data_IF_197957588252
#
_entry.id   IF_197957588252
#
_cell.length_a   1.000
_cell.length_b   1.000
_cell.length_c   1.000
_cell.angle_alpha   90.00
_cell.angle_beta   90.00
_cell.angle_gamma   90.00
#
_symmetry.space_group_name_H-M   'P 1'
#
loop_
_entity.id
_entity.type
_entity.pdbx_description
1 polymer ?
#
# COMPACT_ATOMS: atom_id res chain seq x y z
N UNK A 1 -9.62 52.94 48.11
CA UNK A 1 -9.49 51.46 48.41
C UNK A 1 -9.84 50.97 46.79
N UNK A 2 -8.82 50.64 46.41
CA UNK A 2 -9.13 49.47 45.31
C UNK A 2 -9.45 50.31 43.90
N UNK A 3 -8.33 49.94 43.18
CA UNK A 3 -8.57 50.67 41.38
C UNK A 3 -8.78 49.13 41.03
N UNK A 4 -9.66 49.42 39.77
CA UNK A 4 -10.12 48.31 39.20
C UNK A 4 -9.49 49.09 37.72
N UNK A 5 -9.15 48.20 36.63
CA UNK A 5 -8.94 48.12 35.37
C UNK A 5 -9.38 47.44 35.04
N UNK A 6 -9.79 47.54 33.88
CA UNK A 6 -10.91 46.73 33.05
C UNK A 6 -10.29 46.90 31.90
N UNK A 7 -9.37 45.85 31.62
CA UNK A 7 -8.71 45.49 30.15
C UNK A 7 -10.00 44.78 28.98
N UNK A 8 -10.05 45.11 28.16
CA UNK A 8 -11.14 44.67 27.36
C UNK A 8 -10.04 43.77 26.27
N UNK A 9 -9.79 42.99 26.65
CA UNK A 9 -9.09 41.83 25.75
C UNK A 9 -10.16 41.69 24.44
N UNK A 10 -10.22 42.37 23.07
CA UNK A 10 -11.30 41.79 22.31
C UNK A 10 -10.06 40.47 21.77
N UNK A 11 -11.17 39.41 22.08
CA UNK A 11 -11.20 37.56 21.24
C UNK A 11 -10.90 37.84 19.92
N UNK A 12 -9.84 38.03 19.09
CA UNK A 12 -9.70 37.61 17.81
C UNK A 12 -9.91 36.81 17.70
N UNK A 13 -11.23 35.64 17.39
CA UNK A 13 -11.48 34.49 16.89
C UNK A 13 -10.87 34.09 15.79
N UNK A 14 -9.26 33.73 15.72
CA UNK A 14 -8.41 33.02 15.35
C UNK A 14 -9.10 32.22 14.66
N UNK A 15 -10.01 31.67 13.32
CA UNK A 15 -10.21 30.98 12.64
C UNK A 15 -8.92 30.69 12.29
N UNK A 16 -8.44 29.29 13.08
CA UNK A 16 -8.10 28.31 12.75
C UNK A 16 -8.82 27.17 11.82
N UNK A 17 -8.32 27.48 10.71
CA UNK A 17 -8.91 26.80 9.42
C UNK A 17 -7.90 25.11 9.68
N UNK A 18 -8.75 24.24 9.62
CA UNK A 18 -8.22 22.87 9.43
C UNK A 18 -7.22 22.88 8.75
N UNK A 19 -6.05 23.04 8.53
CA UNK A 19 -5.19 22.58 7.14
C UNK A 19 -4.72 21.27 7.31
N UNK A 20 -5.60 19.79 6.98
CA UNK A 20 -5.43 18.73 7.37
C UNK A 20 -4.02 18.25 6.30
N UNK A 21 -2.94 17.50 6.92
CA UNK A 21 -2.00 16.99 6.23
C UNK A 21 -2.48 16.00 5.08
N UNK A 22 -2.65 17.01 3.86
CA UNK A 22 -2.22 17.01 2.50
C UNK A 22 -1.17 17.04 1.87
N UNK A 23 -0.68 16.60 0.74
CA UNK A 23 0.31 16.20 0.39
C UNK A 23 -0.17 17.30 -1.05
N UNK A 24 0.65 18.59 -1.09
CA UNK A 24 0.25 19.32 -2.24
C UNK A 24 1.85 19.67 -3.69
N UNK A 25 1.24 19.00 -4.23
CA UNK A 25 2.62 18.33 -5.54
C UNK A 25 1.93 18.98 -6.81
N UNK A 26 2.53 20.30 -7.02
CA UNK A 26 2.08 21.18 -8.27
C UNK A 26 3.48 20.72 -8.97
N UNK A 27 3.20 20.31 -10.30
CA UNK A 27 4.08 19.52 -11.35
C UNK A 27 4.47 20.89 -12.35
N UNK A 28 5.86 20.92 -12.56
CA UNK A 28 6.16 21.88 -13.40
C UNK A 28 6.68 21.29 -14.87
N UNK A 29 7.19 21.99 -15.75
CA UNK A 29 7.89 21.80 -16.75
C UNK A 29 9.45 21.56 -16.86
N UNK A 30 10.10 22.24 -15.91
CA UNK A 30 11.07 22.62 -14.87
C UNK A 30 11.70 21.73 -13.88
N UNK A 31 10.80 20.63 -13.74
CA UNK A 31 10.53 19.16 -13.05
C UNK A 31 12.07 18.89 -13.50
N UNK A 32 12.80 18.70 -12.32
CA UNK A 32 13.86 17.70 -12.86
C UNK A 32 13.95 16.58 -12.31
N UNK A 33 14.09 15.09 -13.32
CA UNK A 33 13.74 13.90 -12.69
C UNK A 33 14.98 13.43 -11.55
N UNK A 34 14.31 12.46 -10.36
CA UNK A 34 15.09 12.22 -9.92
C UNK A 34 16.21 10.95 -10.33
N UNK A 35 15.89 10.56 -11.65
CA UNK A 35 16.53 8.98 -11.62
C UNK A 35 16.02 9.16 -13.10
N UNK A 36 17.17 8.82 -13.97
CA UNK A 36 16.71 8.79 -14.80
C UNK A 36 16.53 10.49 -15.77
N UNK A 37 15.80 9.96 -16.82
CA UNK A 37 15.21 11.23 -17.79
C UNK A 37 13.43 10.95 -17.14
N UNK A 38 13.03 10.17 -16.13
CA UNK A 38 11.61 10.01 -16.31
C UNK A 38 10.69 9.76 -15.26
N UNK A 39 11.70 9.37 -14.03
CA UNK A 39 11.55 9.44 -12.84
C UNK A 39 11.38 10.31 -12.09
N UNK A 40 10.56 11.04 -10.89
CA UNK A 40 10.45 12.17 -10.29
C UNK A 40 10.24 11.84 -8.64
N UNK A 41 10.24 12.76 -8.36
CA UNK A 41 9.90 12.77 -6.49
C UNK A 41 8.40 13.07 -6.53
N UNK A 42 7.67 12.41 -5.76
CA UNK A 42 6.12 12.91 -5.14
C UNK A 42 6.63 12.91 -3.81
N UNK A 43 6.84 11.96 -2.89
CA UNK A 43 6.83 12.15 -1.73
C UNK A 43 7.71 11.76 -0.62
N UNK A 44 8.45 12.38 -0.08
CA UNK A 44 10.15 11.90 0.51
C UNK A 44 10.32 11.95 1.92
N UNK A 45 9.94 10.66 2.27
CA UNK A 45 10.26 10.96 4.23
C UNK A 45 11.32 10.64 4.73
N UNK A 46 12.41 9.92 3.78
CA UNK A 46 13.78 9.35 4.09
C UNK A 46 14.79 9.97 2.70
N UNK A 47 15.92 10.56 3.11
CA UNK A 47 16.40 11.05 2.20
C UNK A 47 17.47 10.24 1.60
N UNK A 48 17.18 9.13 2.70
CA UNK A 48 18.64 7.77 2.58
C UNK A 48 17.79 6.76 1.79
N UNK A 49 17.88 6.43 0.50
CA UNK A 49 16.98 5.37 0.04
C UNK A 49 17.33 3.89 -0.18
N UNK A 50 18.05 3.31 0.83
CA UNK A 50 18.82 2.67 1.49
C UNK A 50 17.68 2.18 2.86
N UNK A 51 17.43 3.35 3.21
CA UNK A 51 16.42 3.50 4.85
C UNK A 51 14.97 3.18 4.61
N UNK A 52 14.70 3.55 3.21
CA UNK A 52 13.12 3.20 2.69
C UNK A 52 12.64 2.46 1.80
N UNK A 53 11.26 2.11 1.92
CA UNK A 53 10.89 1.30 0.18
C UNK A 53 10.37 2.59 -0.16
N UNK A 54 10.98 2.02 -1.15
CA UNK A 54 10.96 3.03 -2.81
C UNK A 54 9.68 2.80 -3.76
N UNK A 55 8.38 2.96 -3.46
CA UNK A 55 7.45 2.97 -4.50
C UNK A 55 7.45 4.04 -5.88
N UNK A 56 7.52 3.23 -6.52
CA UNK A 56 7.10 4.24 -8.07
C UNK A 56 5.60 3.47 -8.70
N UNK A 57 5.09 4.84 -8.73
CA UNK A 57 3.97 4.91 -9.76
C UNK A 57 4.59 5.03 -10.88
N UNK A 58 3.12 4.27 -11.65
CA UNK A 58 3.54 3.98 -13.17
C UNK A 58 2.40 4.28 -13.81
N UNK A 59 2.21 5.11 -15.02
CA UNK A 59 0.70 5.63 -15.08
C UNK A 59 0.27 4.26 -16.69
N UNK A 60 -0.77 4.15 -16.81
CA UNK A 60 -1.20 3.37 -17.84
C UNK A 60 -1.36 4.43 -18.88
N UNK A 61 -1.42 4.27 -20.17
CA UNK A 61 -2.14 5.00 -21.44
C UNK A 61 -3.20 5.84 -21.26
N UNK A 62 -3.82 5.18 -20.13
CA UNK A 62 -5.04 5.67 -20.18
C UNK A 62 -5.30 7.23 -19.10
N UNK A 63 -4.05 7.51 -18.70
CA UNK A 63 -3.12 9.16 -18.68
C UNK A 63 -3.24 9.79 -19.26
N UNK A 64 -3.09 9.83 -20.97
CA UNK A 64 -2.46 10.31 -21.64
C UNK A 64 -1.14 10.27 -21.93
N UNK A 65 -0.62 11.42 -22.69
CA UNK A 65 0.46 11.74 -22.66
C UNK A 65 1.17 12.72 -21.46
N UNK A 66 1.98 12.30 -21.08
CA UNK A 66 2.50 12.77 -19.50
C UNK A 66 3.75 13.68 -20.08
N UNK A 67 3.91 13.73 -21.15
CA UNK A 67 4.98 15.46 -21.72
C UNK A 67 3.85 16.80 -21.67
N UNK A 68 2.25 16.40 -21.49
CA UNK A 68 1.89 17.42 -20.76
C UNK A 68 1.43 17.35 -19.64
N UNK A 69 2.07 18.82 -19.24
CA UNK A 69 1.82 19.32 -17.64
C UNK A 69 0.11 18.83 -17.06
N UNK A 70 -0.51 18.75 -18.11
CA UNK A 70 -1.94 19.10 -17.17
C UNK A 70 -2.52 17.17 -16.92
N UNK A 71 -1.93 16.44 -17.69
CA UNK A 71 -1.96 14.86 -18.34
C UNK A 71 -1.35 14.61 -17.16
N UNK A 72 0.44 15.07 -16.41
CA UNK A 72 1.14 14.49 -15.49
C UNK A 72 0.54 15.38 -14.19
N UNK A 73 -0.36 16.13 -14.36
CA UNK A 73 -0.93 16.87 -12.75
C UNK A 73 -2.01 15.94 -12.47
N UNK A 74 -2.53 15.62 -13.63
CA UNK A 74 -3.58 14.89 -12.92
C UNK A 74 -3.33 13.50 -12.54
N UNK A 75 -2.26 12.96 -12.94
CA UNK A 75 -1.71 11.98 -12.97
C UNK A 75 -0.95 11.87 -11.11
N UNK A 76 -0.49 13.11 -10.71
CA UNK A 76 -0.21 13.08 -9.69
C UNK A 76 -1.06 13.80 -8.72
N UNK A 77 -1.86 14.05 -8.76
CA UNK A 77 -3.27 14.70 -7.79
C UNK A 77 -3.98 13.11 -7.47
N UNK A 78 -4.07 12.06 -8.41
CA UNK A 78 -4.35 10.96 -8.43
C UNK A 78 -3.58 10.18 -7.62
N UNK A 79 -2.26 10.08 -7.56
CA UNK A 79 -1.38 9.43 -6.50
C UNK A 79 -1.05 10.28 -5.14
N UNK A 80 -1.34 11.28 -4.94
CA UNK A 80 -1.18 12.18 -3.70
C UNK A 80 -2.27 11.19 -2.82
N UNK A 81 -3.68 11.45 -3.46
CA UNK A 81 -4.78 10.52 -3.31
C UNK A 81 -4.61 9.30 -2.62
N UNK A 82 -3.80 8.80 -3.28
CA UNK A 82 -3.52 6.92 -3.61
C UNK A 82 -2.95 7.44 -1.94
N UNK A 83 -1.62 7.77 -1.84
CA UNK A 83 -1.04 8.00 -0.78
C UNK A 83 -1.38 8.19 0.78
N UNK A 84 -2.38 9.02 0.73
CA UNK A 84 -3.34 9.66 1.51
C UNK A 84 -4.48 8.97 1.93
N UNK A 85 -4.91 8.30 1.17
CA UNK A 85 -6.45 7.57 1.51
C UNK A 85 -6.17 5.89 1.40
N UNK A 86 -5.19 5.80 0.97
CA UNK A 86 -4.71 4.08 0.93
C UNK A 86 -3.60 3.95 2.02
N UNK A 87 -2.37 4.56 1.40
CA UNK A 87 -1.12 3.89 2.35
C UNK A 87 -1.11 4.60 3.89
N UNK A 88 -1.56 5.70 4.30
CA UNK A 88 -1.58 6.67 5.67
C UNK A 88 -2.92 5.93 5.79
N UNK A 89 -4.41 5.20 5.36
CA UNK A 89 -5.34 4.88 6.49
C UNK A 89 -5.07 3.84 6.60
N UNK A 90 -4.16 2.85 6.21
CA UNK A 90 -3.40 1.72 6.74
C UNK A 90 -2.60 1.67 8.03
N UNK A 91 -2.72 1.28 8.81
CA UNK A 91 -1.97 1.86 10.31
C UNK A 91 -0.28 0.89 10.39
N UNK A 92 0.02 -0.31 9.13
CA UNK A 92 0.66 -1.27 9.04
C UNK A 92 1.48 -0.08 8.34
N UNK A 93 1.33 0.56 7.33
CA UNK A 93 2.13 1.56 6.42
C UNK A 93 2.01 2.66 7.01
N UNK A 94 1.20 3.25 7.34
CA UNK A 94 1.41 4.44 8.44
C UNK A 94 2.40 4.32 9.61
N UNK A 95 2.49 3.53 10.07
CA UNK A 95 3.57 2.88 11.29
C UNK A 95 4.94 3.14 10.58
N UNK A 96 5.14 2.50 9.43
CA UNK A 96 6.07 2.63 8.72
C UNK A 96 6.53 4.03 7.89
N UNK A 97 5.93 5.13 8.40
CA UNK A 97 5.81 6.29 7.12
C UNK A 97 6.85 6.77 7.11
N UNK A 98 7.76 6.69 7.84
CA UNK A 98 9.05 7.66 7.94
C UNK A 98 10.37 6.63 6.98
N UNK A 99 9.99 5.23 6.47
CA UNK A 99 10.38 3.90 5.83
C UNK A 99 9.75 4.13 4.50
N UNK A 100 8.83 4.95 3.80
CA UNK A 100 8.16 5.34 2.54
C UNK A 100 8.93 6.00 1.82
N UNK A 101 8.96 5.95 0.80
CA UNK A 101 9.62 7.52 -0.39
C UNK A 101 8.21 6.62 -1.42
N UNK A 102 7.82 7.74 -2.15
CA UNK A 102 7.14 7.65 -3.12
C UNK A 102 7.21 8.42 -4.15
N UNK A 103 7.47 8.06 -5.34
CA UNK A 103 7.68 8.76 -6.50
C UNK A 103 6.76 8.40 -7.93
N UNK A 104 6.82 9.05 -8.86
CA UNK A 104 6.06 8.74 -10.32
C UNK A 104 7.08 8.61 -11.48
N UNK A 105 6.55 7.98 -12.61
CA UNK A 105 7.31 8.09 -13.57
C UNK A 105 6.44 8.68 -15.00
N UNK A 106 7.06 9.27 -15.73
CA UNK A 106 5.90 9.90 -16.66
C UNK A 106 6.01 8.87 -18.46
N UNK A 107 6.97 7.47 -18.23
CA UNK A 107 6.79 6.40 -19.10
C UNK A 107 5.73 5.65 -18.76
N UNK A 108 4.50 5.50 -19.81
CA UNK A 108 3.74 4.78 -19.57
C UNK A 108 3.59 3.29 -20.09
N UNK A 109 2.70 2.27 -19.48
CA UNK A 109 2.40 1.00 -19.01
C UNK A 109 1.44 0.62 -20.01
N UNK A 110 0.66 -0.14 -19.92
CA UNK A 110 -0.74 -0.84 -20.97
C UNK A 110 -0.72 -2.26 -19.67
N UNK A 111 -2.13 -1.83 -19.32
CA UNK A 111 -2.91 -3.15 -18.75
C UNK A 111 -3.99 -3.43 -19.74
N UNK A 112 -4.17 -5.19 -19.57
CA UNK A 112 -5.64 -5.47 -20.51
C UNK A 112 -6.03 -6.26 -19.77
N UNK A 113 -6.87 -6.50 -19.31
CA UNK A 113 -7.97 -7.45 -18.68
C UNK A 113 -7.84 -9.21 -19.26
N UNK A 114 -7.71 -10.05 -18.23
CA UNK A 114 -7.83 -11.39 -19.24
C UNK A 114 -9.18 -12.46 -18.40
N UNK A 115 -9.61 -12.70 -19.70
CA UNK A 115 -10.61 -13.70 -19.12
C UNK A 115 -9.85 -14.54 -18.48
N UNK A 116 -11.07 -15.46 -17.40
CA UNK A 116 -10.67 -16.12 -16.71
C UNK A 116 -9.81 -17.83 -17.34
N UNK A 117 -9.36 -19.10 -16.88
CA UNK A 117 -8.96 -19.74 -18.00
C UNK A 117 -9.86 -20.87 -18.09
N UNK A 118 -9.67 -22.19 -18.86
CA UNK A 118 -10.41 -22.67 -18.85
C UNK A 118 -11.71 -24.01 -18.10
N UNK A 119 -10.89 -23.79 -16.91
CA UNK A 119 -11.80 -23.73 -15.45
C UNK A 119 -12.06 -23.15 -14.78
N UNK A 120 -12.41 -21.61 -15.29
CA UNK A 120 -13.09 -20.91 -14.51
C UNK A 120 -12.14 -20.05 -13.44
N UNK A 121 -10.90 -20.36 -13.43
CA UNK A 121 -10.40 -19.97 -12.62
C UNK A 121 -9.67 -18.21 -13.00
N UNK A 122 -9.23 -17.22 -12.04
CA UNK A 122 -8.88 -16.31 -12.40
C UNK A 122 -7.36 -16.15 -13.01
N UNK A 123 -7.04 -14.99 -13.64
CA UNK A 123 -5.79 -14.89 -14.12
C UNK A 123 -5.70 -13.60 -14.17
N UNK A 124 -4.37 -12.81 -13.62
CA UNK A 124 -3.88 -11.86 -13.36
C UNK A 124 -4.08 -10.96 -14.88
N UNK A 125 -4.07 -9.75 -15.13
CA UNK A 125 -4.11 -9.47 -15.93
C UNK A 125 -2.73 -9.13 -17.03
N UNK A 126 -2.76 -9.16 -18.78
CA UNK A 126 -1.85 -9.02 -19.05
C UNK A 126 -1.13 -7.34 -18.70
N UNK A 127 -0.28 -7.27 -18.58
CA UNK A 127 0.83 -5.70 -18.65
C UNK A 127 2.03 -5.61 -19.12
N UNK A 128 2.31 -4.43 -19.85
CA UNK A 128 2.85 -3.91 -20.30
C UNK A 128 3.41 -3.39 -19.74
N UNK A 129 4.78 -3.40 -19.29
CA UNK A 129 5.80 -1.71 -18.43
C UNK A 129 6.27 -0.99 -19.41
N UNK A 130 6.48 0.02 -19.10
CA UNK A 130 7.49 0.80 -20.44
C UNK A 130 9.14 0.27 -19.89
N UNK A 131 10.01 0.07 -20.90
CA UNK A 131 11.38 -0.55 -20.98
C UNK A 131 12.19 0.32 -19.94
N UNK A 132 11.45 1.65 -19.44
CA UNK A 132 12.38 2.44 -18.35
C UNK A 132 12.33 2.41 -17.13
N UNK A 133 10.76 1.09 -16.69
CA UNK A 133 10.90 0.74 -15.75
C UNK A 133 11.60 0.27 -14.86
N UNK A 134 12.59 -0.76 -15.76
CA UNK A 134 13.80 -1.96 -15.59
C UNK A 134 15.19 -1.13 -15.47
N UNK A 135 14.98 0.75 -15.82
CA UNK A 135 16.20 1.06 -15.74
C UNK A 135 16.34 2.47 -14.52
N UNK A 136 15.37 3.62 -15.28
CA UNK A 136 14.99 4.87 -14.51
C UNK A 136 14.37 4.41 -13.10
N UNK A 137 13.38 3.45 -12.99
CA UNK A 137 12.96 3.07 -11.42
C UNK A 137 13.74 1.32 -11.42
N UNK A 138 14.80 1.34 -11.82
CA UNK A 138 15.94 0.36 -10.84
C UNK A 138 15.84 0.49 -9.66
N UNK A 139 16.12 1.41 -9.62
CA UNK A 139 16.21 1.30 -7.49
C UNK A 139 14.70 1.66 -6.59
N UNK A 140 13.87 1.35 -7.46
CA UNK A 140 12.29 0.91 -6.69
C UNK A 140 12.27 -0.35 -6.40
N UNK A 141 11.73 -0.59 -4.75
CA UNK A 141 11.25 -1.52 -3.89
C UNK A 141 10.15 -2.20 -4.92
N UNK A 142 8.98 -1.35 -5.27
CA UNK A 142 7.66 -1.20 -5.66
C UNK A 142 7.44 -0.67 -6.69
N UNK A 143 6.62 -1.57 -8.06
CA UNK A 143 6.19 -0.58 -8.74
C UNK A 143 4.90 -0.73 -9.04
N UNK A 144 3.84 0.18 -9.03
CA UNK A 144 2.77 -0.06 -9.35
C UNK A 144 2.41 0.53 -10.84
N UNK A 145 1.67 -0.40 -11.44
CA UNK A 145 1.17 0.61 -12.74
C UNK A 145 -0.26 0.92 -12.36
N UNK A 146 -0.39 1.89 -12.78
CA UNK A 146 -1.96 2.40 -12.29
C UNK A 146 -2.49 2.82 -13.57
N UNK A 147 -3.78 2.26 -13.54
CA UNK A 147 -5.03 2.59 -14.92
C UNK A 147 -6.49 2.70 -14.11
N UNK A 148 -7.01 3.57 -15.09
CA UNK A 148 -8.08 3.82 -14.60
C UNK A 148 -9.23 2.86 -15.56
N UNK A 149 -8.80 1.83 -15.63
CA UNK A 149 -9.85 0.75 -16.19
C UNK A 149 -10.14 -0.37 -14.93
N UNK A 150 -11.69 -0.35 -15.00
CA UNK A 150 -11.81 -1.53 -14.05
C UNK A 150 -11.78 -2.67 -14.32
N UNK A 151 -10.60 -3.27 -13.87
CA UNK A 151 -10.21 -4.53 -14.06
C UNK A 151 -9.51 -5.09 -12.64
N UNK A 152 -9.41 -6.69 -12.80
CA UNK A 152 -8.78 -7.48 -11.54
C UNK A 152 -7.67 -7.08 -11.54
N UNK A 153 -6.83 -6.96 -10.36
CA UNK A 153 -5.45 -6.68 -10.10
C UNK A 153 -4.71 -7.55 -9.55
N UNK A 154 -3.38 -7.70 -9.39
CA UNK A 154 -2.70 -8.59 -9.25
C UNK A 154 -1.32 -7.78 -8.59
N UNK A 155 -0.61 -8.64 -7.87
CA UNK A 155 0.95 -8.43 -7.30
C UNK A 155 1.82 -9.40 -6.98
N UNK A 156 3.24 -8.91 -6.78
CA UNK A 156 4.05 -9.96 -6.32
C UNK A 156 5.21 -9.31 -7.28
N UNK A 157 6.46 -10.26 -6.84
CA UNK A 157 7.74 -9.41 -7.39
C UNK A 157 7.98 -8.26 -7.12
N UNK A 158 8.20 -7.60 -6.42
CA UNK A 158 8.13 -5.85 -6.32
C UNK A 158 7.20 -5.21 -7.42
N UNK A 159 6.03 -5.64 -8.41
CA UNK A 159 5.39 -5.16 -9.21
C UNK A 159 3.58 -5.66 -8.55
N UNK A 160 3.19 -4.50 -9.24
CA UNK A 160 1.69 -4.33 -9.19
C UNK A 160 0.39 -3.56 -10.14
N UNK A 161 -0.63 -3.79 -10.19
CA UNK A 161 -1.26 -3.11 -10.54
C UNK A 161 -2.99 -2.87 -9.77
N UNK A 162 -3.44 -1.54 -10.23
CA UNK A 162 -3.94 -0.48 -9.04
C UNK A 162 -5.06 0.39 -9.73
N UNK A 163 -6.09 0.43 -9.61
CA UNK A 163 -6.80 1.70 -10.09
C UNK A 163 -6.44 3.02 -8.96
N UNK A 164 -6.12 3.81 -9.23
CA UNK A 164 -6.04 5.30 -8.36
C UNK A 164 -7.22 5.68 -7.34
N UNK A 165 -8.44 4.31 -7.53
CA UNK A 165 -9.43 4.91 -6.29
C UNK A 165 -10.17 3.87 -5.72
N UNK A 166 -9.22 2.46 -6.27
CA UNK A 166 -9.07 1.61 -5.37
C UNK A 166 -8.30 1.05 -4.18
N UNK A 167 -8.33 2.31 -3.45
CA UNK A 167 -7.22 2.32 -2.47
C UNK A 167 -6.56 0.81 -1.70
N UNK A 168 -7.90 -0.06 -1.49
CA UNK A 168 -8.16 -0.99 -0.48
C UNK A 168 -6.77 -2.61 -1.24
N UNK A 169 -6.89 -2.46 -2.48
CA UNK A 169 -6.44 -3.48 -3.54
C UNK A 169 -4.87 -2.47 -3.95
N UNK A 170 -4.75 -1.39 -4.00
CA UNK A 170 -3.31 -0.57 -4.27
C UNK A 170 -2.63 -1.15 -2.73
N UNK A 171 -2.97 -1.07 -1.23
CA UNK A 171 -2.20 -1.50 -0.22
C UNK A 171 -2.21 -2.79 -0.61
N UNK A 172 -2.81 -3.57 -0.47
CA UNK A 172 -3.09 -5.33 -0.68
C UNK A 172 -1.92 -5.57 -1.63
N UNK A 173 -1.99 -5.17 -3.04
CA UNK A 173 -0.62 -5.49 -4.09
C UNK A 173 0.21 -4.84 -3.71
N UNK A 174 0.44 -4.12 -3.10
CA UNK A 174 1.81 -3.38 -2.52
C UNK A 174 2.16 -4.63 -1.37
N UNK A 175 1.49 -4.87 -0.82
CA UNK A 175 1.69 -5.95 0.54
C UNK A 175 2.19 -7.25 -0.22
N UNK A 176 1.37 -7.79 -1.25
CA UNK A 176 2.16 -9.15 -2.16
C UNK A 176 4.04 -8.72 -2.64
N UNK A 177 4.20 -7.53 -3.18
CA UNK A 177 4.67 -7.01 -3.72
C UNK A 177 6.31 -6.51 -3.17
N UNK A 178 5.96 -5.66 -1.95
CA UNK A 178 6.88 -5.18 -1.28
C UNK A 178 7.64 -6.03 0.03
N UNK A 179 6.72 -6.53 0.41
CA UNK A 179 6.65 -7.36 1.63
C UNK A 179 6.80 -8.88 1.23
N UNK A 180 6.16 -9.64 0.07
CA UNK A 180 6.09 -11.01 -0.13
C UNK A 180 4.78 -11.65 0.52
N UNK A 181 3.71 -10.77 1.26
CA UNK A 181 2.75 -11.12 1.88
C UNK A 181 2.46 -12.30 0.57
N UNK A 182 1.81 -13.66 1.53
CA UNK A 182 0.79 -14.60 0.58
C UNK A 182 -0.95 -13.87 0.72
N UNK A 183 -2.02 -14.21 -0.41
CA UNK A 183 -2.81 -13.97 -0.08
C UNK A 183 -3.57 -15.63 1.08
N UNK A 184 -4.46 -15.02 2.10
CA UNK A 184 -4.89 -15.74 2.78
C UNK A 184 -6.27 -16.39 2.64
N UNK A 185 -6.69 -16.31 1.75
CA UNK A 185 -8.30 -16.69 1.01
C UNK A 185 -8.36 -17.67 0.34
N UNK A 186 -9.34 -18.42 -0.11
CA UNK A 186 -9.12 -19.40 -1.22
C UNK A 186 -9.62 -18.50 -2.42
N UNK A 187 -8.94 -18.84 -3.36
CA UNK A 187 -9.63 -19.54 -4.31
C UNK A 187 -8.94 -18.98 -5.88
N UNK A 188 -8.36 -17.79 -6.07
CA UNK A 188 -7.50 -17.59 -7.07
C UNK A 188 -6.41 -16.97 -6.98
N UNK A 189 -5.33 -17.32 -5.79
CA UNK A 189 -4.13 -16.76 -5.89
C UNK A 189 -3.03 -18.11 -6.17
N UNK A 190 -1.81 -18.05 -6.27
CA UNK A 190 -0.79 -18.56 -5.97
C UNK A 190 0.05 -18.73 -4.07
N UNK A 191 -0.41 -19.74 -3.39
CA UNK A 191 0.10 -19.68 -2.43
C UNK A 191 0.92 -20.78 -2.45
N UNK A 192 2.30 -19.91 -1.15
CA UNK A 192 3.58 -20.46 -0.67
C UNK A 192 3.21 -20.01 0.90
N UNK A 193 4.74 -20.66 1.54
CA UNK A 193 4.65 -20.66 2.79
C UNK A 193 5.06 -19.41 3.39
N UNK A 194 4.60 -18.78 3.76
CA UNK A 194 5.34 -17.52 4.21
C UNK A 194 4.72 -17.62 5.92
N UNK A 195 6.03 -17.52 7.13
CA UNK A 195 5.58 -17.87 8.41
C UNK A 195 5.79 -16.21 8.88
N UNK A 196 5.11 -15.63 9.68
CA UNK A 196 3.95 -16.69 10.19
C UNK A 196 2.85 -16.69 9.62
N UNK A 197 2.91 -16.44 8.57
CA UNK A 197 1.40 -15.72 8.03
C UNK A 197 0.73 -17.19 7.09
N UNK A 198 0.89 -17.66 6.19
CA UNK A 198 0.67 -18.72 5.60
C UNK A 198 1.17 -20.47 5.67
N UNK A 199 0.80 -21.44 5.92
CA UNK A 199 1.63 -22.51 6.51
C UNK A 199 0.88 -23.47 5.63
N UNK A 200 2.23 -24.49 5.23
CA UNK A 200 1.69 -25.83 4.22
C UNK A 200 0.51 -26.69 5.08
N UNK A 201 0.68 -26.91 6.42
CA UNK A 201 -0.06 -27.68 7.09
C UNK A 201 -0.47 -27.21 8.76
N UNK A 202 -1.16 -27.86 9.12
CA UNK A 202 -1.71 -27.41 10.54
C UNK A 202 -0.86 -27.42 11.70
N UNK A 203 0.03 -28.68 11.90
CA UNK A 203 0.97 -28.88 12.61
C UNK A 203 2.10 -28.12 12.07
N UNK A 204 2.86 -27.86 11.23
CA UNK A 204 3.67 -26.32 11.03
C UNK A 204 3.22 -25.13 11.16
N UNK A 205 1.74 -24.41 11.14
CA UNK A 205 0.74 -23.46 11.47
C UNK A 205 1.02 -23.97 13.34
N UNK A 206 0.78 -24.70 14.21
CA UNK A 206 0.20 -24.84 15.35
C UNK A 206 1.83 -25.23 16.07
N UNK A 207 2.44 -25.52 15.92
CA UNK A 207 3.99 -25.57 16.03
C UNK A 207 5.17 -24.49 16.09
N UNK A 208 4.66 -22.97 15.29
CA UNK A 208 5.39 -22.01 15.32
C UNK A 208 5.03 -21.35 16.24
N UNK A 209 6.25 -21.07 16.86
CA UNK A 209 6.52 -20.61 18.05
C UNK A 209 6.29 -18.94 18.21
N UNK A 210 6.50 -18.38 16.99
CA UNK A 210 5.87 -17.08 16.67
C UNK A 210 4.29 -16.80 16.67
N UNK A 211 3.37 -17.98 16.58
CA UNK A 211 2.30 -18.58 16.27
C UNK A 211 1.87 -19.00 18.01
N UNK A 212 2.65 -19.52 18.34
CA UNK A 212 2.10 -20.17 19.81
C UNK A 212 1.65 -19.28 20.89
N UNK A 213 0.86 -18.21 21.25
CA UNK A 213 0.73 -17.32 22.26
C UNK A 213 -0.42 -16.73 22.04
N UNK A 214 -1.34 -16.55 20.94
CA UNK A 214 -2.26 -15.88 20.28
C UNK A 214 -3.17 -16.27 19.05
N UNK A 215 -2.91 -17.03 19.01
CA UNK A 215 -3.40 -16.96 17.30
C UNK A 215 -4.07 -18.56 16.93
N UNK A 216 -5.01 -18.53 16.00
CA UNK A 216 -6.08 -19.48 15.50
C UNK A 216 -5.48 -20.44 14.57
N UNK A 217 -4.72 -21.40 13.96
CA UNK A 217 -4.71 -22.13 12.54
C UNK A 217 -5.83 -22.58 11.97
N UNK A 218 -6.18 -21.78 10.60
CA UNK A 218 -7.54 -21.80 10.08
C UNK A 218 -7.15 -21.97 8.51
N UNK A 219 -7.82 -23.38 8.33
CA UNK A 219 -7.55 -24.01 7.08
C UNK A 219 -8.19 -23.07 5.66
N UNK A 220 -7.89 -22.74 5.09
CA UNK A 220 -8.86 -22.76 3.04
C UNK A 220 -8.47 -23.63 2.27
N UNK A 221 -9.32 -23.74 1.55
CA UNK A 221 -8.83 -24.92 0.23
C UNK A 221 -9.02 -23.99 -0.85
N UNK A 222 -7.33 -24.26 -2.10
CA UNK A 222 -7.38 -23.36 -2.89
C UNK A 222 -8.34 -23.69 -4.30
N UNK A 223 -9.47 -23.29 -4.60
CA UNK A 223 -9.87 -23.20 -5.89
C UNK A 223 -9.19 -23.57 -7.26
N UNK A 224 -7.95 -23.34 -7.07
CA UNK A 224 -7.16 -23.26 -8.70
C UNK A 224 -6.85 -24.70 -8.51
N UNK A 225 -6.14 -25.65 -7.53
CA UNK A 225 -5.96 -26.82 -7.25
C UNK A 225 -6.32 -27.69 -6.00
N UNK A 226 -7.02 -27.31 -5.65
CA UNK A 226 -7.26 -28.02 -4.03
C UNK A 226 -6.85 -28.04 -3.16
N UNK A 227 -5.62 -27.48 -3.05
CA UNK A 227 -4.34 -27.44 -1.95
C UNK A 227 -4.49 -26.93 -0.76
N UNK A 228 -4.66 -27.66 -0.05
CA UNK A 228 -5.29 -26.95 1.66
C UNK A 228 -4.10 -26.37 2.20
N UNK A 229 -4.30 -24.79 2.57
CA UNK A 229 -3.31 -23.97 3.47
C UNK A 229 -4.05 -23.85 4.47
N UNK A 230 -3.33 -23.12 5.72
CA UNK A 230 -3.15 -23.12 7.12
C UNK A 230 -2.85 -21.82 7.07
N UNK A 231 -3.68 -20.88 7.43
CA UNK A 231 -3.58 -19.53 7.83
C UNK A 231 -3.46 -19.19 9.21
N UNK A 232 -2.48 -18.25 9.79
CA UNK A 232 -2.85 -17.97 11.51
C UNK A 232 -3.68 -16.58 11.33
N UNK A 233 -4.30 -16.70 12.16
CA UNK A 233 -5.52 -16.01 12.06
C UNK A 233 -5.56 -15.47 13.66
N UNK A 234 -5.81 -13.97 13.97
CA UNK A 234 -6.49 -13.45 14.79
C UNK A 234 -7.97 -14.43 15.46
N UNK A 235 -9.00 -13.24 16.45
CA UNK A 235 -9.78 -13.76 16.50
C UNK A 235 -10.55 -13.93 15.04
N UNK A 236 -11.53 -14.94 14.75
CA UNK A 236 -12.21 -15.32 13.51
C UNK A 236 -13.21 -14.50 13.32
N UNK A 237 -13.95 -13.89 14.31
CA UNK A 237 -14.52 -13.27 14.13
C UNK A 237 -14.68 -11.49 13.46
N UNK A 238 -13.09 -11.34 13.72
CA UNK A 238 -12.68 -9.30 13.79
C UNK A 238 -11.52 -9.55 12.54
N UNK A 239 -11.15 -10.59 12.07
CA UNK A 239 -9.78 -10.03 11.62
C UNK A 239 -9.91 -11.26 10.24
N UNK A 240 -10.59 -10.31 9.38
CA UNK A 240 -10.04 -11.35 7.79
C UNK A 240 -9.66 -10.71 7.38
N UNK A 241 -8.39 -11.28 7.03
CA UNK A 241 -7.06 -10.54 6.64
C UNK A 241 -6.67 -10.78 4.83
N UNK A 242 -6.79 -10.39 4.47
CA UNK A 242 -5.76 -10.40 2.86
C UNK A 242 -7.22 -10.72 1.73
N UNK A 243 -8.56 -10.61 2.07
CA UNK A 243 -9.64 -11.16 1.39
C UNK A 243 -9.77 -10.51 0.28
N UNK A 244 -10.46 -10.97 -0.82
CA UNK A 244 -11.03 -10.82 -2.02
C UNK A 244 -12.55 -10.09 -2.06
N UNK A 245 -12.70 -8.82 -2.16
CA UNK A 245 -13.87 -8.33 -2.20
C UNK A 245 -15.01 -8.06 -0.78
N UNK A 246 -15.34 -6.66 -0.27
CA UNK A 246 -15.81 -7.24 0.80
C UNK A 246 -15.93 -5.22 1.65
N UNK A 247 -17.01 -5.51 2.48
CA UNK A 247 -17.40 -4.16 3.49
C UNK A 247 -16.40 -4.07 4.70
N UNK A 248 -15.74 -5.21 5.15
CA UNK A 248 -14.72 -5.13 6.11
C UNK A 248 -12.98 -6.16 5.50
N UNK A 249 -12.41 -5.55 4.41
CA UNK A 249 -11.07 -6.15 4.33
C UNK A 249 -10.13 -5.56 5.50
N UNK A 250 -9.09 -6.62 5.87
CA UNK A 250 -8.30 -6.32 6.21
C UNK A 250 -6.72 -6.30 5.28
N UNK A 251 -6.23 -5.57 4.81
CA UNK A 251 -4.95 -5.69 4.02
C UNK A 251 -3.56 -6.27 4.37
N UNK A 252 -3.49 -5.82 5.93
CA UNK A 252 -2.92 -6.53 6.70
C UNK A 252 -3.47 -6.79 8.36
N UNK A 253 -2.86 -8.00 8.66
CA UNK A 253 -3.36 -8.14 10.11
C UNK A 253 -2.35 -8.39 10.50
N UNK A 254 -1.84 -8.51 12.19
CA UNK A 254 -1.43 -8.91 13.12
C UNK A 254 -0.26 -10.26 12.94
N UNK A 255 -0.40 -11.24 12.22
CA UNK A 255 0.66 -11.87 11.06
C UNK A 255 1.58 -11.54 10.58
N UNK A 256 0.72 -10.68 9.20
CA UNK A 256 1.45 -9.90 8.29
C UNK A 256 2.08 -9.07 9.12
N UNK A 257 1.86 -8.00 10.02
CA UNK A 257 2.69 -7.12 10.80
C UNK A 257 3.72 -8.06 10.92
N UNK A 258 4.17 -9.24 11.40
CA UNK A 258 5.86 -9.71 12.00
C UNK A 258 6.63 -9.82 10.78
N UNK A 259 5.91 -10.00 9.37
CA UNK A 259 6.49 -9.85 8.44
C UNK A 259 7.25 -7.98 8.08
N UNK A 260 6.05 -7.23 8.13
CA UNK A 260 6.17 -5.74 7.99
C UNK A 260 7.08 -5.06 8.64
N UNK A 261 7.33 -5.32 10.13
CA UNK A 261 7.72 -5.04 11.15
C UNK A 261 9.27 -5.16 11.03
N UNK A 262 9.84 -6.69 10.87
CA UNK A 262 11.14 -7.14 10.20
C UNK A 262 11.33 -6.16 9.45
N UNK A 263 10.81 -6.10 8.22
CA UNK A 263 11.35 -5.38 6.74
C UNK A 263 11.62 -4.28 7.24
N UNK A 264 10.72 -3.13 7.97
CA UNK A 264 10.87 -1.90 8.66
C UNK A 264 12.42 -2.08 9.49
N UNK A 265 12.58 -3.00 10.62
CA UNK A 265 13.71 -2.96 10.99
C UNK A 265 14.97 -3.34 10.23
N UNK A 266 14.74 -3.84 9.07
CA UNK A 266 16.02 -4.23 8.23
C UNK A 266 16.53 -3.06 7.50
N UNK A 267 15.52 -2.01 7.55
CA UNK A 267 15.52 -0.35 7.44
C UNK A 267 16.49 0.69 8.39
N UNK A 268 16.71 -0.16 9.17
CA UNK A 268 16.91 0.20 11.01
C UNK A 268 15.69 0.82 11.63
N UNK A 269 15.01 0.82 11.00
CA UNK A 269 13.55 1.18 11.77
C UNK A 269 13.55 0.58 13.27
N UNK A 270 13.54 1.64 14.32
CA UNK A 270 13.12 1.09 15.81
C UNK A 270 11.67 0.07 15.78
N UNK A 271 12.39 -0.63 16.26
CA UNK A 271 10.85 -1.97 16.45
C UNK A 271 9.44 -0.83 16.60
N UNK A 272 8.83 -0.91 15.58
CA UNK A 272 7.22 -0.28 16.02
C UNK A 272 6.30 -0.58 16.45
N UNK A 273 5.24 -0.57 16.95
CA UNK A 273 4.46 -1.17 17.86
C UNK A 273 3.32 -1.47 17.13
N UNK A 274 2.98 -2.88 17.38
CA UNK A 274 1.78 -3.64 16.46
C UNK A 274 0.59 -2.26 16.64
N UNK A 275 -0.01 -2.19 15.62
CA UNK A 275 -1.14 -1.45 15.67
C UNK A 275 -2.60 -2.00 16.18
N UNK A 276 -3.13 -1.01 16.88
CA UNK A 276 -4.48 -1.86 17.82
C UNK A 276 -5.68 -2.46 16.23
N UNK A 277 -5.52 -1.77 15.19
CA UNK A 277 -6.29 -1.78 14.59
C UNK A 277 -5.50 -1.56 12.69
N UNK A 278 -5.51 -2.80 12.00
CA UNK A 278 -4.44 -2.73 10.82
C UNK A 278 -5.47 -1.79 9.99
N UNK A 279 -6.62 -1.84 9.61
CA UNK A 279 -7.16 -0.80 8.70
C UNK A 279 -9.06 -0.97 9.33
N UNK A 280 -8.79 0.59 9.67
CA UNK A 280 -9.84 0.99 9.88
C UNK A 280 -11.40 0.53 9.07
N UNK A 281 -12.53 -0.17 9.52
CA UNK A 281 -13.72 0.01 9.13
C UNK A 281 -13.99 0.78 7.91
N UNK A 282 -14.06 2.10 8.76
CA UNK A 282 -13.72 3.24 7.57
C UNK A 282 -12.82 3.95 7.49
N UNK A 283 -12.05 3.88 6.49
CA UNK A 283 -11.06 4.87 6.08
C UNK A 283 -10.85 6.50 7.01
N UNK A 284 -10.62 6.61 8.13
CA UNK A 284 -11.20 7.75 8.85
C UNK A 284 -10.07 8.31 10.02
N UNK A 285 -8.59 7.81 9.37
CA UNK A 285 -7.49 8.24 9.94
C UNK A 285 -7.06 9.42 10.10
N UNK A 286 -7.06 10.53 11.15
CA UNK A 286 -6.89 11.42 11.38
C UNK A 286 -5.08 11.47 10.96
N UNK A 287 -4.42 11.78 9.79
CA UNK A 287 -2.82 12.28 9.33
C UNK A 287 -2.98 12.91 10.47
N UNK A 288 -1.71 12.54 11.76
CA UNK A 288 -0.52 13.03 12.81
C UNK A 288 0.07 14.22 11.75
N UNK A 289 0.31 15.61 11.53
CA UNK A 289 1.43 16.54 11.54
C UNK A 289 2.39 15.92 11.49
N UNK A 290 3.07 16.18 10.04
CA UNK A 290 4.45 15.74 9.57
C UNK A 290 5.43 16.31 10.22
N UNK A 291 6.69 15.59 11.06
CA UNK A 291 7.18 16.25 11.74
C UNK A 291 8.03 17.39 11.20
#
# INVERSE_FOLDING_TARGET
MKRFLIIIIGTAVSMISNLGCEINRTVSEDDTPFSGATVYELYISQNDTDKAFNIVFVPDTSYGDLSVTANRQAFVDDMTDVIENAYWQNQAYFNGLFHLNYYYMTETGSVTARAPDAEGNFRCPTVVWPNQVNTDAAFADQRVLMHRNELRDCGGGGRATAEPTSFRTIVHETGHGLFGLPDEYCCDSSYSEVRPVLYASQAACNNDANNAGWRNCVSFTSSRNGSVWWRSQGSINSNLIMLNGGNEVWESGPADWVVMDNAYQALGAPRVSAPATFAPGRWSYTVPPAP
#
